data_IF_238821353398
#
_entry.id   IF_238821353398
#
_cell.length_a   1.000
_cell.length_b   1.000
_cell.length_c   1.000
_cell.angle_alpha   90.00
_cell.angle_beta   90.00
_cell.angle_gamma   90.00
#
_symmetry.space_group_name_H-M   'P 1'
#
loop_
_entity.id
_entity.type
_entity.pdbx_description
1 polymer ?
#
# COMPACT_ATOMS: atom_id res chain seq x y z
N UNK A 1 -12.20 1.38 -24.02
CA UNK A 1 -11.83 1.96 -22.54
C UNK A 1 -12.42 1.10 -21.99
N UNK A 2 -11.50 -0.10 -20.83
CA UNK A 2 -11.86 -1.12 -20.38
C UNK A 2 -11.30 0.21 -18.85
N UNK A 3 -11.87 -0.09 -17.89
CA UNK A 3 -11.92 0.36 -16.16
C UNK A 3 -10.26 0.64 -15.86
N UNK A 4 -10.30 1.76 -16.00
CA UNK A 4 -9.39 2.93 -15.30
C UNK A 4 -9.52 2.85 -14.13
N UNK A 5 -9.83 1.86 -12.96
CA UNK A 5 -9.91 1.77 -11.76
C UNK A 5 -8.83 1.04 -10.98
N UNK A 6 -7.72 1.31 -10.38
CA UNK A 6 -6.88 0.39 -9.80
C UNK A 6 -7.74 0.09 -8.10
N UNK A 7 -8.46 1.07 -8.05
CA UNK A 7 -8.42 0.56 -5.92
C UNK A 7 -10.03 -1.09 -6.34
N UNK A 8 -8.96 -1.73 -5.49
CA UNK A 8 -9.51 -2.68 -4.69
C UNK A 8 -10.01 -2.65 -3.30
N UNK A 9 -11.58 -3.05 -3.27
CA UNK A 9 -12.04 -2.90 -1.95
C UNK A 9 -10.79 -4.14 -0.72
N UNK A 10 -11.02 -4.13 0.43
CA UNK A 10 -10.13 -4.96 1.15
C UNK A 10 -11.44 -6.23 1.26
N UNK A 11 -10.74 -7.39 1.34
CA UNK A 11 -11.27 -8.52 1.80
C UNK A 11 -11.81 -8.46 3.13
N UNK A 12 -13.16 -9.54 3.07
CA UNK A 12 -13.87 -9.20 4.41
C UNK A 12 -12.82 -9.26 5.57
N UNK A 13 -12.23 -10.40 5.53
CA UNK A 13 -11.33 -10.68 6.60
C UNK A 13 -10.52 -9.27 7.64
N UNK A 14 -10.46 -8.39 6.60
CA UNK A 14 -9.45 -7.79 6.73
C UNK A 14 -10.32 -6.27 6.80
N UNK A 15 -11.67 -6.14 6.16
CA UNK A 15 -12.30 -4.69 6.39
C UNK A 15 -12.79 -5.11 7.74
N UNK A 16 -12.27 -4.55 8.94
CA UNK A 16 -12.12 -4.55 9.81
C UNK A 16 -12.07 -3.23 10.68
N UNK A 17 -12.84 -2.80 11.15
CA UNK A 17 -12.42 -0.98 11.95
C UNK A 17 -11.03 -1.59 12.95
N UNK A 18 -11.18 -2.26 13.76
CA UNK A 18 -10.61 -3.16 14.77
C UNK A 18 -8.94 -3.08 13.93
N UNK A 19 -8.97 -3.38 12.80
CA UNK A 19 -7.07 -3.88 12.11
C UNK A 19 -6.54 -2.59 11.69
N UNK A 20 -7.86 -1.25 11.81
CA UNK A 20 -6.96 -0.05 11.27
C UNK A 20 -6.16 0.40 9.84
N UNK A 21 -6.57 -0.23 9.11
CA UNK A 21 -6.30 -0.51 7.74
C UNK A 21 -7.03 0.50 7.23
N UNK A 22 -6.12 1.21 6.45
CA UNK A 22 -6.20 2.60 5.39
C UNK A 22 -6.01 2.21 4.35
N UNK A 23 -7.08 2.19 3.11
CA UNK A 23 -7.42 2.04 1.37
C UNK A 23 -7.98 2.83 0.83
N UNK A 24 -6.72 3.92 0.59
CA UNK A 24 -7.17 5.08 -0.17
C UNK A 24 -7.54 4.26 -1.29
N UNK A 25 -9.08 5.47 -1.80
CA UNK A 25 -9.88 5.08 -2.72
C UNK A 25 -9.68 5.43 -4.27
N UNK A 26 -8.71 4.73 -4.63
CA UNK A 26 -8.39 5.53 -6.32
C UNK A 26 -8.83 4.99 -7.11
N UNK A 27 -10.42 4.98 -7.55
CA UNK A 27 -11.07 4.66 -8.80
C UNK A 27 -10.22 5.46 -10.00
N UNK A 28 -9.79 6.83 -10.19
CA UNK A 28 -9.84 7.52 -11.12
C UNK A 28 -8.40 7.19 -11.62
N UNK A 29 -7.55 6.55 -11.09
CA UNK A 29 -5.83 6.70 -11.56
C UNK A 29 -5.07 5.10 -10.74
N UNK A 30 -4.20 5.03 -11.00
CA UNK A 30 -3.32 4.12 -10.58
C UNK A 30 -1.86 4.17 -9.80
N UNK A 31 -2.39 5.57 -8.51
CA UNK A 31 -1.23 6.25 -8.05
C UNK A 31 -1.59 5.49 -6.21
N UNK A 32 -2.03 4.32 -6.21
CA UNK A 32 -2.62 3.66 -4.79
C UNK A 32 -0.88 3.86 -3.94
N UNK A 33 0.03 3.53 -4.17
CA UNK A 33 1.33 3.20 -3.53
C UNK A 33 1.32 5.11 -3.03
N UNK A 34 1.33 6.09 -3.60
CA UNK A 34 1.17 7.24 -3.83
C UNK A 34 0.07 8.22 -2.68
N UNK A 35 -0.60 7.20 -2.62
CA UNK A 35 -1.81 7.63 -1.84
C UNK A 35 -1.54 7.13 -0.85
N UNK A 36 -1.25 5.98 -0.45
CA UNK A 36 -1.22 5.21 0.77
C UNK A 36 0.17 6.21 1.77
N UNK A 37 1.25 6.62 1.04
CA UNK A 37 2.24 7.88 1.82
C UNK A 37 1.46 9.12 1.78
N UNK A 38 0.46 9.64 1.18
CA UNK A 38 -0.28 10.98 1.57
C UNK A 38 -1.31 10.90 2.57
N UNK A 39 -1.87 9.48 2.85
CA UNK A 39 -2.86 9.10 4.07
C UNK A 39 -2.20 8.99 5.20
N UNK A 40 -0.83 8.45 5.38
CA UNK A 40 0.48 8.32 6.09
C UNK A 40 0.75 9.90 7.05
N UNK A 41 0.91 10.83 5.92
CA UNK A 41 1.08 12.30 6.36
C UNK A 41 -0.20 12.38 6.92
N UNK A 42 -1.08 12.78 6.44
CA UNK A 42 -2.33 12.69 7.06
C UNK A 42 -2.77 12.71 7.94
N UNK A 43 -2.52 11.39 8.50
CA UNK A 43 -2.56 11.00 9.65
C UNK A 43 -1.79 11.39 10.47
N UNK A 44 -0.56 11.45 10.09
CA UNK A 44 0.57 11.85 11.48
C UNK A 44 0.29 13.87 11.54
N UNK A 45 0.19 14.53 10.75
CA UNK A 45 -0.42 15.59 10.69
C UNK A 45 -1.56 15.94 11.66
N UNK A 46 -2.65 14.98 11.70
CA UNK A 46 -4.01 14.52 12.59
C UNK A 46 -3.20 14.90 14.44
N UNK A 47 -2.77 13.86 14.28
CA UNK A 47 -1.97 13.65 15.64
C UNK A 47 -1.27 14.12 16.02
N UNK A 48 -0.16 14.87 15.22
CA UNK A 48 0.90 16.31 15.94
C UNK A 48 -0.40 17.07 16.24
N UNK A 49 -1.52 17.43 15.31
CA UNK A 49 -2.43 18.09 15.94
C UNK A 49 -3.50 18.29 16.87
N UNK A 50 -3.24 16.99 17.89
CA UNK A 50 -4.05 16.20 18.73
C UNK A 50 -5.84 16.46 18.29
N UNK A 51 -5.71 15.80 16.86
CA UNK A 51 -6.32 15.51 16.19
C UNK A 51 -7.12 14.33 15.64
N UNK A 52 -8.60 13.55 16.02
CA UNK A 52 -8.62 12.56 15.41
C UNK A 52 -8.70 12.41 13.64
N UNK A 53 -7.49 11.31 13.26
CA UNK A 53 -7.75 11.31 12.06
C UNK A 53 -9.37 10.86 11.29
N UNK A 54 -9.73 11.10 10.65
CA UNK A 54 -10.74 10.84 9.97
C UNK A 54 -10.68 10.98 8.21
N UNK A 55 -11.17 10.37 7.47
CA UNK A 55 -11.68 10.20 6.33
C UNK A 55 -10.38 10.55 5.35
N UNK A 56 -8.98 8.84 5.97
CA UNK A 56 -8.11 9.28 5.18
C UNK A 56 -8.37 7.63 3.67
N UNK A 57 -9.71 7.06 3.27
CA UNK A 57 -9.57 6.62 2.15
C UNK A 57 -10.19 7.65 1.24
N UNK A 58 -10.42 8.78 1.76
CA UNK A 58 -11.02 9.89 0.67
C UNK A 58 -9.76 10.55 -0.26
N UNK A 59 -9.39 10.48 -1.19
CA UNK A 59 -8.22 10.95 -1.81
C UNK A 59 -8.43 12.68 -2.23
N UNK A 60 -9.59 13.03 -2.15
CA UNK A 60 -9.65 14.25 -1.93
C UNK A 60 -9.27 15.00 -1.02
N UNK A 61 -9.09 14.18 0.59
CA UNK A 61 -8.43 14.93 1.60
C UNK A 61 -7.35 14.39 1.78
N UNK A 62 -6.62 13.35 0.80
CA UNK A 62 -5.01 13.67 0.88
C UNK A 62 -4.52 14.30 -0.34
N UNK A 63 -5.59 14.87 -1.41
CA UNK A 63 -4.57 15.48 -1.74
C UNK A 63 -3.44 16.69 -1.86
N UNK A 64 -4.03 17.06 -0.31
CA UNK A 64 -2.49 18.23 -0.16
C UNK A 64 -1.49 17.55 0.63
N UNK A 65 -1.11 16.20 0.38
CA UNK A 65 -0.20 15.63 1.15
C UNK A 65 0.29 14.69 -0.46
N UNK A 66 -0.01 14.97 -1.72
CA UNK A 66 0.22 14.46 -2.82
C UNK A 66 1.57 14.41 -3.02
N UNK A 67 2.41 15.59 -2.85
CA UNK A 67 3.65 15.78 -3.30
C UNK A 67 4.40 15.92 -2.32
N UNK A 68 4.01 15.58 -0.92
CA UNK A 68 5.10 15.21 0.18
C UNK A 68 6.44 14.67 0.38
N UNK A 69 6.30 13.79 -1.08
CA UNK A 69 7.70 12.70 -1.14
C UNK A 69 7.81 13.10 -2.62
N UNK A 70 9.33 12.73 -2.79
CA UNK A 70 9.60 12.63 -4.27
C UNK A 70 9.21 11.33 -5.06
N UNK A 71 7.98 11.01 -6.10
CA UNK A 71 7.88 10.31 -6.54
C UNK A 71 8.54 10.47 -8.27
N UNK A 72 9.62 11.22 -8.43
CA UNK A 72 10.80 11.34 -9.66
C UNK A 72 10.87 10.17 -10.01
N UNK A 73 10.79 9.46 -11.33
CA UNK A 73 11.33 8.20 -12.14
C UNK A 73 10.31 7.03 -11.69
N UNK A 74 9.64 6.91 -10.80
CA UNK A 74 8.70 5.88 -10.48
C UNK A 74 7.10 6.14 -11.66
N UNK A 75 7.48 4.78 -11.75
CA UNK A 75 6.51 4.93 -12.81
C UNK A 75 4.79 3.57 -12.13
N UNK A 76 3.94 4.49 -12.14
CA UNK A 76 2.54 4.19 -12.03
C UNK A 76 1.46 2.99 -12.68
N UNK A 77 0.98 1.75 -11.94
CA UNK A 77 1.13 1.34 -10.84
C UNK A 77 2.89 1.28 -10.05
N UNK A 78 2.52 0.86 -9.22
CA UNK A 78 4.27 0.93 -8.99
C UNK A 78 4.60 -0.28 -8.26
N UNK A 79 6.07 -0.64 -8.86
CA UNK A 79 6.69 -2.02 -8.55
C UNK A 79 7.13 -1.84 -7.20
N UNK A 80 8.10 -3.37 -7.20
CA UNK A 80 8.60 -3.67 -5.47
C UNK A 80 9.77 -3.19 -6.23
N UNK A 81 10.74 -2.80 -7.37
CA UNK A 81 11.75 -2.29 -7.39
C UNK A 81 11.47 -0.50 -7.66
N UNK A 82 10.49 -0.26 -7.66
CA UNK A 82 10.27 1.46 -7.66
C UNK A 82 10.03 1.82 -5.79
N UNK A 83 9.85 0.97 -5.28
CA UNK A 83 9.61 1.35 -4.04
C UNK A 83 11.92 1.26 -3.59
N UNK A 84 12.36 0.49 -3.71
CA UNK A 84 13.79 1.06 -3.83
C UNK A 84 13.92 1.87 -4.41
N UNK A 85 14.23 2.81 -5.15
CA UNK A 85 14.50 3.57 -5.82
C UNK A 85 13.83 5.23 -5.37
N UNK A 86 12.29 4.65 -4.93
CA UNK A 86 11.42 5.76 -3.63
C UNK A 86 12.15 5.92 -2.57
N UNK A 87 12.40 4.52 -1.88
CA UNK A 87 13.47 4.77 -0.41
C UNK A 87 14.77 5.59 -0.41
N UNK A 88 15.19 5.41 -2.29
CA UNK A 88 16.59 5.89 -2.32
C UNK A 88 16.58 7.89 -2.98
N UNK A 89 15.34 7.94 -3.03
CA UNK A 89 14.95 9.01 -3.10
C UNK A 89 14.47 10.40 -2.46
N UNK A 90 14.15 9.13 -1.00
CA UNK A 90 13.66 9.70 -0.06
C UNK A 90 14.13 8.77 1.50
N UNK A 91 15.65 9.57 1.66
CA UNK A 91 16.09 8.64 2.71
C UNK A 91 15.63 8.53 4.03
N UNK A 92 14.57 9.72 4.19
CA UNK A 92 13.94 9.57 5.67
C UNK A 92 12.63 8.68 5.09
N UNK A 93 12.57 8.30 4.68
CA UNK A 93 11.25 6.61 4.15
C UNK A 93 12.16 5.42 4.64
N UNK A 94 11.45 4.73 5.28
CA UNK A 94 11.74 3.25 5.09
C UNK A 94 9.98 2.37 5.11
N UNK A 95 9.89 1.79 4.01
CA UNK A 95 8.46 1.06 3.22
C UNK A 95 8.62 -0.44 3.62
N UNK A 96 7.77 -0.97 4.16
CA UNK A 96 7.64 -2.11 4.33
C UNK A 96 6.22 -2.36 3.54
N UNK A 97 6.89 -3.71 2.66
CA UNK A 97 5.19 -4.16 2.40
C UNK A 97 5.09 -6.23 2.89
N UNK A 98 3.69 -6.15 2.91
CA UNK A 98 3.63 -7.54 3.31
C UNK A 98 2.06 -8.30 2.44
N UNK A 99 2.29 -9.10 2.33
CA UNK A 99 1.36 -10.14 1.73
C UNK A 99 0.29 -10.52 2.34
N UNK A 100 -1.14 -10.31 2.63
CA UNK A 100 -1.89 -11.14 3.91
C UNK A 100 -2.47 -12.35 2.64
N UNK A 101 -2.00 -13.66 3.36
CA UNK A 101 -2.23 -15.26 3.49
C UNK A 101 -3.43 -15.33 3.71
N UNK A 102 -4.52 -15.99 3.09
CA UNK A 102 -5.70 -16.69 3.78
C UNK A 102 -5.56 -18.09 3.96
N UNK A 103 -5.83 -18.51 4.81
CA UNK A 103 -5.72 -19.99 5.54
C UNK A 103 -7.21 -20.50 6.51
N UNK A 104 -7.92 -21.43 5.47
CA UNK A 104 -8.85 -21.81 6.44
C UNK A 104 -8.42 -22.83 7.29
N UNK A 105 -9.06 -22.25 8.74
CA UNK A 105 -8.71 -23.41 9.75
C UNK A 105 -9.84 -23.68 10.65
N UNK A 106 -10.57 -24.54 11.39
CA UNK A 106 -11.79 -24.60 11.88
C UNK A 106 -13.13 -24.41 11.23
N UNK A 107 -13.19 -24.44 9.95
CA UNK A 107 -14.54 -23.45 9.20
C UNK A 107 -14.29 -22.39 9.18
N UNK A 108 -13.34 -21.54 9.69
CA UNK A 108 -12.86 -19.92 9.95
C UNK A 108 -11.56 -19.86 8.93
N UNK A 109 -11.87 -18.51 8.06
CA UNK A 109 -10.51 -17.71 7.56
C UNK A 109 -9.98 -16.89 8.54
N UNK A 110 -8.91 -17.70 8.43
CA UNK A 110 -7.64 -16.35 8.85
C UNK A 110 -7.02 -16.14 8.17
N UNK A 111 -6.20 -14.80 8.26
CA UNK A 111 -5.21 -14.07 7.78
C UNK A 111 -4.12 -13.89 8.48
N UNK A 112 -3.42 -14.39 7.92
CA UNK A 112 -1.40 -14.40 7.77
C UNK A 112 -1.32 -13.41 7.25
N UNK A 113 0.28 -12.76 7.35
CA UNK A 113 0.84 -11.65 7.09
C UNK A 113 2.20 -12.08 6.58
N UNK A 114 2.69 -12.35 5.14
CA UNK A 114 4.17 -12.57 4.44
C UNK A 114 5.24 -11.23 4.52
N UNK A 115 6.29 -11.47 4.58
CA UNK A 115 6.82 -10.10 4.29
C UNK A 115 7.23 -10.21 2.82
N UNK A 116 6.82 -8.98 2.48
CA UNK A 116 7.07 -9.20 0.94
C UNK A 116 8.57 -8.30 0.16
N UNK A 117 8.54 -7.47 1.04
CA UNK A 117 9.56 -6.17 0.99
C UNK A 117 9.86 -5.53 2.13
N UNK A 118 11.11 -5.90 2.77
CA UNK A 118 11.20 -5.26 3.95
C UNK A 118 12.08 -3.97 3.72
N UNK A 119 12.13 -2.47 4.25
CA UNK A 119 13.05 -1.99 4.02
C UNK A 119 14.57 -2.23 4.50
N UNK A 120 15.87 -1.85 3.76
CA UNK A 120 17.11 -2.36 4.19
C UNK A 120 17.84 -1.27 4.89
N UNK A 121 16.85 -0.21 4.76
CA UNK A 121 17.21 1.35 5.84
C UNK A 121 16.99 0.99 6.97
N UNK A 122 18.21 1.78 7.85
CA UNK A 122 17.97 1.96 9.41
C UNK A 122 17.02 1.91 9.67
N UNK A 123 16.02 1.59 10.47
CA UNK A 123 14.86 1.93 11.18
C UNK A 123 14.54 3.05 12.30
N UNK A 124 15.56 4.02 12.10
CA UNK A 124 16.14 5.16 12.59
C UNK A 124 15.54 6.04 11.65
N UNK A 125 14.55 5.55 10.82
CA UNK A 125 13.90 7.36 10.02
C UNK A 125 13.28 7.93 10.32
N UNK A 126 12.47 9.08 10.14
CA UNK A 126 11.38 9.70 10.12
C UNK A 126 10.11 8.70 10.12
N UNK A 127 10.20 8.61 8.59
CA UNK A 127 9.06 7.78 8.10
C UNK A 127 9.25 6.17 8.12
N UNK A 128 8.56 5.77 9.13
CA UNK A 128 8.29 4.21 8.58
C UNK A 128 6.99 3.55 8.11
N UNK A 129 6.14 3.10 7.25
CA UNK A 129 5.33 2.62 6.73
C UNK A 129 5.36 1.53 5.92
N UNK A 130 4.60 0.66 6.83
CA UNK A 130 3.57 -0.77 6.87
C UNK A 130 2.52 -0.44 5.32
N UNK A 131 3.16 -1.43 4.31
CA UNK A 131 2.27 -1.69 3.31
C UNK A 131 1.15 -3.17 3.43
N UNK A 132 0.09 -3.20 2.75
CA UNK A 132 -0.40 -4.26 2.22
C UNK A 132 -0.73 -4.50 1.00
N UNK A 133 0.47 -5.23 0.37
CA UNK A 133 0.20 -5.53 -1.08
C UNK A 133 -1.18 -6.71 -1.56
N UNK A 134 -2.15 -6.15 -2.37
CA UNK A 134 -3.59 -6.69 -2.79
C UNK A 134 -3.76 -6.99 -4.38
N UNK A 135 -4.25 -8.10 -4.27
CA UNK A 135 -3.91 -8.30 -6.11
C UNK A 135 -5.45 -8.88 -6.19
N UNK A 136 -5.97 -9.16 -7.63
CA UNK A 136 -7.52 -9.31 -8.37
C UNK A 136 -7.02 -10.51 -7.99
N UNK A 137 -7.59 -11.61 -7.36
CA UNK A 137 -7.87 -13.05 -7.24
C UNK A 137 -6.75 -13.41 -6.18
N UNK A 138 -6.73 -15.29 -5.92
CA UNK A 138 -5.86 -15.83 -4.81
C UNK A 138 -4.58 -16.23 -6.06
N UNK A 139 -4.15 -15.36 -6.76
CA UNK A 139 -2.56 -15.63 -7.04
C UNK A 139 -2.07 -15.82 -5.74
N UNK A 140 -1.57 -16.82 -5.51
CA UNK A 140 -0.36 -16.65 -4.21
C UNK A 140 1.08 -16.29 -5.23
N UNK A 141 1.95 -15.96 -4.38
CA UNK A 141 3.14 -15.14 -5.09
C UNK A 141 3.78 -16.30 -5.04
N UNK A 142 3.72 -17.02 -4.66
CA UNK A 142 4.01 -18.87 -4.34
C UNK A 142 4.07 -19.41 -6.09
N UNK A 143 3.35 -18.95 -6.79
CA UNK A 143 3.72 -19.69 -8.78
C UNK A 143 4.34 -19.06 -9.37
N UNK A 144 5.28 -17.93 -8.59
CA UNK A 144 6.05 -16.80 -9.44
C UNK A 144 7.44 -17.42 -9.22
N UNK A 145 8.00 -18.25 -9.97
CA UNK A 145 9.20 -18.34 -10.17
C UNK A 145 10.19 -17.06 -9.95
N UNK A 146 9.93 -15.74 -10.25
CA UNK A 146 10.43 -14.38 -9.71
C UNK A 146 9.70 -13.66 -9.03
N UNK A 147 9.05 -13.28 -8.10
CA UNK A 147 8.39 -12.23 -7.65
C UNK A 147 8.34 -10.91 -7.83
N UNK A 148 9.50 -10.31 -8.93
CA UNK A 148 9.40 -9.16 -9.95
C UNK A 148 8.55 -9.61 -11.33
N UNK A 149 8.46 -10.49 -12.00
CA UNK A 149 7.98 -11.37 -12.86
C UNK A 149 6.36 -10.55 -12.64
N UNK A 150 5.54 -9.43 -13.00
CA UNK A 150 4.58 -8.86 -12.90
C UNK A 150 3.88 -9.17 -14.22
N UNK A 151 2.99 -10.30 -14.75
CA UNK A 151 2.15 -10.22 -15.80
C UNK A 151 1.65 -9.08 -16.42
N UNK A 152 1.73 -8.71 -17.90
CA UNK A 152 1.48 -7.41 -18.27
C UNK A 152 -0.40 -7.96 -18.52
N UNK A 153 -0.67 -6.50 -17.94
CA UNK A 153 -2.37 -6.30 -17.60
C UNK A 153 -3.18 -6.84 -16.28
N UNK A 154 -2.00 -7.04 -15.05
CA UNK A 154 -2.08 -7.35 -13.71
C UNK A 154 -2.64 -5.86 -12.80
N UNK A 155 -3.41 -5.40 -12.70
CA UNK A 155 -3.79 -4.19 -11.79
C UNK A 155 -3.09 -4.50 -10.36
N UNK A 156 -2.11 -4.12 -9.76
CA UNK A 156 -1.23 -3.99 -8.57
C UNK A 156 -1.42 -3.16 -7.31
N UNK A 157 -1.87 -3.30 -6.25
CA UNK A 157 -2.68 -2.36 -5.05
C UNK A 157 -1.81 -2.82 -4.18
N UNK A 158 -1.74 -1.35 -3.13
CA UNK A 158 -0.52 -1.20 -2.09
C UNK A 158 -1.66 -0.62 -0.72
#
# INVERSE_FOLDING_TARGET
>A
PLQGSSYLPLPEALDKPQLGIINPQNRDDNECFKWCISAYHTREEAIKANRKPSHLNEIRRLRRNANIANFEGIKFPATLHDIDKFEESNPNYAINIFKPFYREAFGKIKVDIDPLHISEHNYQVEHMIDLLYLTEGEESLNDRKNQNDIPEGLKTHY
#
